data_IF_629489439613
#
_entry.id   IF_629489439613
#
_cell.length_a   1.000
_cell.length_b   1.000
_cell.length_c   1.000
_cell.angle_alpha   90.00
_cell.angle_beta   90.00
_cell.angle_gamma   90.00
#
_symmetry.space_group_name_H-M   'P 1'
#
loop_
_entity.id
_entity.type
_entity.pdbx_description
1 polymer ?
#
# COMPACT_ATOMS: atom_id res chain seq x y z
N UNK A 1 25.79 -4.19 6.61
CA UNK A 1 24.87 -5.64 6.54
C UNK A 1 24.83 -5.73 8.33
N UNK A 2 24.71 -4.98 9.26
CA UNK A 2 25.04 -4.82 10.36
C UNK A 2 23.56 -4.06 10.82
N UNK A 3 23.83 -2.45 10.20
CA UNK A 3 23.18 -1.77 10.34
C UNK A 3 21.56 -2.52 9.55
N UNK A 4 21.69 -3.08 8.72
CA UNK A 4 20.26 -3.84 8.19
C UNK A 4 19.65 -4.67 8.80
N UNK A 5 20.41 -5.21 9.45
CA UNK A 5 19.92 -6.11 10.93
C UNK A 5 18.96 -5.31 12.18
N UNK A 6 19.87 -4.32 12.72
CA UNK A 6 20.20 -3.79 13.95
C UNK A 6 19.12 -2.19 14.27
N UNK A 7 18.81 -1.83 12.52
CA UNK A 7 18.47 -0.56 12.77
C UNK A 7 17.46 -0.74 11.64
N UNK A 8 17.51 -1.32 10.65
CA UNK A 8 16.13 -0.79 9.54
C UNK A 8 14.87 -2.15 9.70
N UNK A 9 15.18 -3.41 9.89
CA UNK A 9 14.99 -4.28 10.33
C UNK A 9 13.75 -4.16 11.03
N UNK A 10 14.12 -3.57 12.45
CA UNK A 10 13.46 -3.16 13.26
C UNK A 10 12.44 -2.37 13.36
N UNK A 11 12.97 -1.29 12.62
CA UNK A 11 11.75 -0.06 12.60
C UNK A 11 11.28 -0.68 11.33
N UNK A 12 10.85 -1.40 10.33
CA UNK A 12 10.09 -1.86 9.54
C UNK A 12 9.01 -2.87 9.98
N UNK A 13 9.68 -3.83 11.05
CA UNK A 13 8.98 -4.33 11.72
C UNK A 13 7.30 -3.59 12.38
N UNK A 14 8.62 -2.90 13.00
CA UNK A 14 7.25 -1.64 14.08
C UNK A 14 5.98 -1.00 13.53
N UNK A 15 6.43 -0.40 12.21
CA UNK A 15 5.67 -0.04 10.96
C UNK A 15 4.86 -0.71 10.81
N UNK A 16 5.19 -1.83 10.17
CA UNK A 16 4.59 -2.77 9.38
C UNK A 16 3.56 -3.54 10.44
N UNK A 17 3.69 -3.94 11.27
CA UNK A 17 2.67 -3.90 12.53
C UNK A 17 1.97 -3.19 12.79
N UNK A 18 2.15 -1.68 13.16
CA UNK A 18 1.43 -0.87 13.40
C UNK A 18 0.31 -0.55 12.87
N UNK A 19 0.86 -0.39 11.40
CA UNK A 19 -0.08 -0.86 10.13
C UNK A 19 -0.87 -1.59 9.77
N UNK A 20 -0.21 -2.80 10.19
CA UNK A 20 -1.41 -4.17 9.95
C UNK A 20 -2.67 -4.13 11.55
N UNK A 21 -2.06 -3.20 12.81
CA UNK A 21 -3.26 -3.09 13.74
C UNK A 21 -3.97 -2.60 12.78
N UNK A 22 -4.10 -1.12 12.63
CA UNK A 22 -4.69 -0.38 12.18
C UNK A 22 -5.66 -0.67 10.97
N UNK A 23 -4.65 -1.22 10.12
CA UNK A 23 -5.52 -2.14 9.09
C UNK A 23 -6.76 -3.24 9.40
N UNK A 24 -6.88 -3.90 10.26
CA UNK A 24 -8.01 -5.50 10.94
C UNK A 24 -8.20 -4.70 12.36
N UNK A 25 -8.25 -3.40 12.51
CA UNK A 25 -8.34 -3.18 13.90
C UNK A 25 -9.22 -1.57 13.86
N UNK A 26 -9.30 -0.88 12.60
CA UNK A 26 -9.57 0.52 12.10
C UNK A 26 -10.26 0.61 11.00
N UNK A 27 -10.97 1.78 10.63
CA UNK A 27 -12.11 1.53 9.58
C UNK A 27 -10.96 2.91 8.64
N UNK A 28 -10.04 2.76 9.23
CA UNK A 28 -9.12 4.41 8.79
C UNK A 28 -8.39 3.88 7.06
N UNK A 29 -7.95 2.65 6.67
CA UNK A 29 -8.00 2.61 5.55
C UNK A 29 -9.07 2.20 4.67
N UNK A 30 -10.60 1.55 5.64
CA UNK A 30 -11.51 1.74 4.75
C UNK A 30 -11.89 3.31 4.23
N UNK A 31 -12.06 3.79 4.73
CA UNK A 31 -12.17 5.30 4.98
C UNK A 31 -11.07 6.34 3.83
N UNK A 32 -10.46 5.94 3.15
CA UNK A 32 -9.51 6.29 2.71
C UNK A 32 -9.37 5.55 1.64
N UNK A 33 -9.58 4.59 1.39
CA UNK A 33 -9.85 3.73 0.11
C UNK A 33 -11.38 3.71 -0.79
N UNK A 34 -12.41 4.71 0.04
CA UNK A 34 -13.67 4.90 -0.67
C UNK A 34 -13.50 5.62 -2.22
N UNK A 35 -12.42 6.89 -2.15
CA UNK A 35 -12.59 7.25 -3.44
C UNK A 35 -12.05 6.55 -4.50
N UNK A 36 -11.27 5.24 -4.41
CA UNK A 36 -10.65 4.34 -5.46
C UNK A 36 -11.78 3.38 -5.97
N UNK A 37 -12.83 3.17 -4.96
CA UNK A 37 -13.88 2.56 -5.27
C UNK A 37 -14.55 2.77 -6.62
N UNK A 38 -14.95 4.12 -6.97
CA UNK A 38 -15.70 4.40 -8.58
C UNK A 38 -14.84 4.00 -9.26
N UNK A 39 -13.21 4.29 -9.45
CA UNK A 39 -12.43 3.90 -10.53
C UNK A 39 -11.93 2.60 -10.47
N UNK A 40 -12.41 1.83 -9.62
CA UNK A 40 -12.63 -0.16 -10.00
C UNK A 40 -13.44 -0.45 -10.68
N UNK A 41 -14.55 -0.01 -10.12
CA UNK A 41 -15.71 0.13 -10.60
C UNK A 41 -16.19 0.39 -12.11
N UNK A 42 -15.56 1.69 -12.27
CA UNK A 42 -15.26 1.86 -14.04
C UNK A 42 -14.42 0.90 -14.84
N UNK A 43 -13.50 0.43 -14.25
CA UNK A 43 -12.83 -0.82 -14.89
C UNK A 43 -13.26 -2.40 -14.50
N UNK A 44 -15.05 -2.45 -14.04
CA UNK A 44 -15.38 -3.31 -14.07
C UNK A 44 -14.74 -4.38 -13.29
N UNK A 45 -13.46 -4.29 -11.95
CA UNK A 45 -13.06 -4.92 -11.16
C UNK A 45 -14.02 -5.33 -10.10
N UNK A 46 -14.45 -6.75 -9.89
CA UNK A 46 -15.29 -7.23 -9.08
C UNK A 46 -14.58 -7.30 -7.59
N UNK A 47 -15.32 -6.63 -6.79
CA UNK A 47 -15.24 -6.36 -5.30
C UNK A 47 -14.62 -4.96 -5.21
N UNK A 48 -14.92 -4.58 -6.01
CA UNK A 48 -14.29 -3.20 -5.74
C UNK A 48 -14.20 -2.57 -4.40
N UNK A 49 -14.92 -2.78 -3.22
CA UNK A 49 -14.76 -2.06 -2.66
C UNK A 49 -13.53 -2.78 -1.44
N UNK A 50 -13.55 -4.06 -1.56
CA UNK A 50 -12.48 -4.47 -0.66
C UNK A 50 -11.15 -4.43 -1.66
N UNK A 51 -10.88 -4.49 -2.83
CA UNK A 51 -9.73 -3.96 -3.37
C UNK A 51 -9.14 -2.38 -3.25
N UNK A 52 -10.35 -1.99 -2.84
CA UNK A 52 -10.07 -0.17 -2.70
C UNK A 52 -9.32 -0.10 -1.76
N UNK A 53 -9.67 -1.17 -0.77
CA UNK A 53 -9.04 -0.73 1.04
C UNK A 53 -7.34 -0.93 0.65
N UNK A 54 -7.33 -2.19 0.25
CA UNK A 54 -5.74 -3.18 -0.03
C UNK A 54 -4.63 -2.19 -1.08
N UNK A 55 -5.55 -1.41 -1.54
CA UNK A 55 -4.61 -0.33 -2.31
C UNK A 55 -4.11 0.93 -1.70
N UNK A 56 -4.92 1.37 -0.44
CA UNK A 56 -4.26 2.27 0.41
C UNK A 56 -3.13 1.56 1.30
N UNK A 57 -3.25 0.59 1.48
CA UNK A 57 -2.78 -0.30 2.73
C UNK A 57 -1.36 -0.77 2.01
N UNK A 58 -1.08 -0.74 0.59
CA UNK A 58 0.17 -0.97 -0.12
C UNK A 58 1.19 0.60 0.03
N UNK A 59 0.70 1.73 0.66
CA UNK A 59 1.50 2.64 0.93
C UNK A 59 2.20 2.41 2.23
N UNK A 60 1.62 1.67 3.25
CA UNK A 60 2.34 1.25 4.44
C UNK A 60 3.17 0.01 4.51
N UNK A 61 2.73 -1.15 3.57
CA UNK A 61 3.49 -2.20 3.30
C UNK A 61 2.98 -3.02 2.11
N UNK A 62 4.29 -3.37 1.09
CA UNK A 62 4.23 -4.40 0.06
C UNK A 62 3.17 -5.68 0.35
N UNK A 63 3.29 -6.35 1.29
CA UNK A 63 3.40 -7.91 1.35
C UNK A 63 1.65 -7.56 2.41
N UNK A 64 0.98 -6.79 2.85
CA UNK A 64 0.09 -6.47 2.91
C UNK A 64 -1.05 -6.80 2.71
N UNK A 65 -1.26 -6.05 1.26
CA UNK A 65 -2.50 -6.34 0.22
C UNK A 65 -2.41 -7.73 -0.31
N UNK A 66 -1.70 -8.62 -0.51
CA UNK A 66 -2.24 -9.75 -0.72
C UNK A 66 -2.23 -10.43 0.25
N UNK A 67 -2.13 -10.26 1.38
CA UNK A 67 -2.38 -11.27 2.36
C UNK A 67 -3.89 -10.89 2.95
N UNK A 68 -4.30 -8.93 2.63
CA UNK A 68 -5.63 -9.25 2.89
C UNK A 68 -6.40 -9.96 1.51
N UNK A 69 -6.13 -10.11 0.67
CA UNK A 69 -6.78 -9.97 -0.62
C UNK A 69 -7.05 -11.69 -0.26
N UNK A 70 -6.54 -12.63 0.10
CA UNK A 70 -6.71 -13.97 -0.11
C UNK A 70 -7.71 -14.85 0.18
N UNK A 71 -9.12 -13.85 0.80
CA UNK A 71 -10.04 -14.00 0.58
C UNK A 71 -11.34 -13.78 -0.12
N UNK A 72 -10.78 -13.03 -0.92
CA UNK A 72 -11.57 -12.74 -2.51
C UNK A 72 -11.64 -13.95 -3.42
N UNK A 73 -12.91 -13.91 -4.14
CA UNK A 73 -12.95 -15.46 -4.34
C UNK A 73 -12.51 -15.25 -5.78
N UNK A 74 -12.20 -13.70 -6.69
CA UNK A 74 -12.14 -13.56 -8.27
C UNK A 74 -10.84 -13.20 -8.15
N UNK A 75 -10.38 -13.84 -9.32
CA UNK A 75 -8.69 -14.03 -9.61
C UNK A 75 -8.30 -12.33 -10.29
N UNK A 76 -9.15 -12.14 -10.84
CA UNK A 76 -8.88 -10.99 -11.58
C UNK A 76 -8.27 -9.64 -10.34
N UNK A 77 -9.23 -9.52 -9.33
CA UNK A 77 -9.10 -8.75 -8.43
C UNK A 77 -7.87 -9.37 -7.71
N UNK A 78 -7.46 -10.72 -7.64
CA UNK A 78 -6.10 -10.64 -7.09
C UNK A 78 -4.83 -10.44 -7.83
N UNK A 79 -5.27 -10.66 -9.07
CA UNK A 79 -4.29 -10.34 -9.89
C UNK A 79 -4.06 -8.83 -9.68
N UNK A 80 -4.60 -8.07 -9.99
CA UNK A 80 -4.47 -6.07 -10.11
C UNK A 80 -3.78 -6.32 -8.74
N UNK A 81 -4.52 -6.58 -7.39
CA UNK A 81 -3.80 -6.33 -6.60
C UNK A 81 -2.32 -6.63 -5.98
N UNK A 82 -2.11 -7.68 -6.84
CA UNK A 82 -0.67 -8.33 -6.55
C UNK A 82 -0.05 -7.81 -7.20
N UNK A 83 -0.01 -7.48 -8.74
CA UNK A 83 0.71 -6.72 -9.60
C UNK A 83 1.03 -5.44 -9.03
N UNK A 84 -0.14 -4.41 -9.03
CA UNK A 84 0.04 -3.24 -7.87
C UNK A 84 0.82 -3.52 -6.78
N UNK A 85 0.60 -4.31 -6.13
CA UNK A 85 1.95 -4.64 -4.46
C UNK A 85 3.29 -4.21 -4.96
N UNK A 86 3.49 -5.21 -6.72
CA UNK A 86 4.93 -5.34 -6.36
C UNK A 86 4.91 -4.21 -7.38
N UNK A 87 4.09 -3.30 -8.46
CA UNK A 87 4.90 -2.33 -9.54
C UNK A 87 4.98 -1.36 -8.28
N UNK A 88 4.51 -0.98 -7.04
CA UNK A 88 4.61 0.31 -6.82
C UNK A 88 6.55 0.11 -6.05
N UNK A 89 6.98 1.09 -5.76
CA UNK A 89 8.74 1.52 -5.37
C UNK A 89 8.28 2.41 -3.65
N UNK A 90 7.48 2.55 -3.60
CA UNK A 90 7.56 3.50 -2.31
C UNK A 90 5.98 3.00 -1.54
N UNK A 91 6.88 2.72 -0.73
CA UNK A 91 6.28 2.20 0.49
C UNK A 91 6.84 2.40 1.94
N UNK A 92 5.93 3.02 2.37
CA UNK A 92 6.61 3.67 3.96
C UNK A 92 7.68 3.43 4.90
N UNK A 93 7.20 1.68 5.14
CA UNK A 93 8.46 1.12 5.71
C UNK A 93 9.87 0.84 5.84
N UNK A 94 10.26 0.78 4.57
CA UNK A 94 11.64 0.97 3.94
C UNK A 94 12.25 2.03 3.07
N UNK A 95 11.35 2.27 2.18
CA UNK A 95 11.83 3.44 1.15
C UNK A 95 11.19 4.61 1.53
N UNK A 96 9.97 5.06 2.18
CA UNK A 96 10.15 6.07 3.20
C UNK A 96 10.91 6.84 4.32
N UNK A 97 11.80 5.78 4.86
CA UNK A 97 12.29 5.90 5.77
C UNK A 97 14.13 6.32 5.11
N UNK A 98 14.36 5.54 4.07
CA UNK A 98 15.19 5.92 3.57
C UNK A 98 15.38 7.35 2.57
N UNK A 99 14.38 7.79 1.87
CA UNK A 99 13.98 9.04 1.58
C UNK A 99 13.97 10.21 2.35
N UNK A 100 13.44 9.82 3.80
CA UNK A 100 13.01 11.05 4.32
C UNK A 100 14.54 11.23 5.36
N UNK A 101 15.25 9.99 5.27
CA UNK A 101 16.65 10.33 5.80
C UNK A 101 17.66 10.76 4.59
N UNK A 102 17.44 10.97 3.39
CA UNK A 102 18.15 11.28 3.15
C UNK A 102 17.97 12.96 2.73
N UNK A 103 18.96 13.70 1.88
CA UNK A 103 19.11 14.96 1.26
C UNK A 103 18.07 15.53 0.24
N UNK A 104 16.80 14.35 0.21
CA UNK A 104 16.06 14.84 -1.08
C UNK A 104 14.71 15.43 -0.09
N UNK A 105 14.56 16.76 -0.40
CA UNK A 105 13.28 17.37 0.94
C UNK A 105 12.03 17.00 0.29
N UNK A 106 11.79 15.75 0.30
CA UNK A 106 10.61 14.85 0.22
C UNK A 106 9.48 14.86 1.41
N UNK A 107 8.46 15.32 1.65
CA UNK A 107 7.81 15.32 2.79
C UNK A 107 6.82 14.19 3.01
N UNK A 108 6.40 13.54 4.07
CA UNK A 108 5.65 12.24 4.42
C UNK A 108 4.53 12.78 3.47
N UNK A 109 3.51 13.49 3.23
CA UNK A 109 2.47 14.25 2.54
C UNK A 109 2.95 14.40 1.02
N UNK A 110 4.11 14.79 0.20
CA UNK A 110 4.47 14.76 -0.64
C UNK A 110 4.67 12.80 -1.73
N UNK A 111 5.34 12.47 -0.23
CA UNK A 111 5.34 10.94 -0.62
C UNK A 111 4.07 10.24 -0.67
N UNK A 112 3.07 10.43 -0.28
CA UNK A 112 1.95 10.07 -0.30
C UNK A 112 1.14 10.42 -1.11
N UNK A 113 1.49 11.55 -2.06
CA UNK A 113 1.08 12.32 -2.86
C UNK A 113 1.65 11.48 -4.35
N UNK A 114 2.66 11.17 -4.51
CA UNK A 114 3.54 10.86 -5.43
C UNK A 114 2.47 8.91 -5.33
N UNK A 115 2.74 8.37 -4.44
CA UNK A 115 1.66 6.90 -4.49
C UNK A 115 0.72 7.02 -4.91
N UNK A 116 -0.50 8.37 -4.16
CA UNK A 116 -1.27 8.63 -4.87
C UNK A 116 -1.31 8.49 -6.61
N UNK A 117 -0.49 9.35 -7.40
CA UNK A 117 -0.45 8.91 -8.72
C UNK A 117 0.11 8.56 -9.30
N UNK A 118 1.39 7.96 -8.81
CA UNK A 118 1.73 6.21 -9.26
C UNK A 118 0.46 5.24 -9.41
N UNK A 119 -0.18 5.00 -8.40
CA UNK A 119 -1.31 4.14 -7.79
C UNK A 119 -2.13 4.63 -9.37
N UNK A 120 -2.53 5.86 -9.47
CA UNK A 120 -3.69 5.78 -10.72
C UNK A 120 -3.06 5.48 -11.65
N UNK A 121 -1.56 6.07 -12.28
CA UNK A 121 -0.74 5.53 -13.65
C UNK A 121 -0.80 3.71 -14.05
N UNK A 122 -0.69 2.70 -12.39
CA UNK A 122 -0.55 1.87 -12.54
C UNK A 122 -1.46 0.79 -12.98
N UNK A 123 -2.72 1.48 -12.35
CA UNK A 123 -4.50 0.96 -11.76
C UNK A 123 -4.65 -0.02 -13.53
N UNK A 124 -4.18 0.83 -15.10
CA UNK A 124 -4.64 0.50 -15.77
C UNK A 124 -3.60 -0.38 -16.13
N UNK A 125 -3.21 -1.10 -15.56
CA UNK A 125 -2.74 -2.77 -15.91
C UNK A 125 -3.38 -3.71 -16.44
#
# INVERSE_FOLDING_TARGET
>A
VIDMWFVILPVVMSIGTIATIIANYTPFFVILGKPFVPFLELMQIPEAAQASQTIIIVFADMFLPSILIEGVQNDITRFVIGALSISQLIYLSEVGGVILGSKIPVSIGKLFMIFLIRTIITLPI
#
